data_IF_981018898327
#
_entry.id   IF_981018898327
#
_cell.length_a   1.000
_cell.length_b   1.000
_cell.length_c   1.000
_cell.angle_alpha   90.00
_cell.angle_beta   90.00
_cell.angle_gamma   90.00
#
_symmetry.space_group_name_H-M   'P 1'
#
loop_
_entity.id
_entity.type
_entity.pdbx_description
1 polymer ?
#
# COMPACT_ATOMS: atom_id res chain seq x y z
N UNK A 1 13.87 -11.74 6.15
CA UNK A 1 14.04 -10.42 6.66
C UNK A 1 14.05 -9.32 6.23
N UNK A 2 13.12 -8.80 6.91
CA UNK A 2 12.33 -7.17 5.86
C UNK A 2 13.03 -5.98 6.38
N UNK A 3 12.73 -4.93 5.92
CA UNK A 3 13.36 -3.29 6.44
C UNK A 3 13.13 -2.87 7.49
N UNK A 4 12.99 -4.13 8.59
CA UNK A 4 13.15 -4.06 10.18
C UNK A 4 14.02 -3.33 10.33
N UNK A 5 14.38 -2.36 11.19
CA UNK A 5 15.72 -1.27 11.93
C UNK A 5 16.60 -2.22 12.44
N UNK A 6 18.10 -1.62 12.17
CA UNK A 6 18.82 -1.72 13.14
C UNK A 6 18.62 -1.36 14.59
N UNK A 7 19.04 -2.19 16.04
CA UNK A 7 18.56 -1.77 17.09
C UNK A 7 19.76 0.02 17.57
N UNK A 8 19.20 0.62 17.52
CA UNK A 8 19.92 1.77 17.75
C UNK A 8 18.84 2.62 19.41
N UNK A 9 19.83 2.89 20.19
CA UNK A 9 19.24 3.62 21.87
C UNK A 9 18.22 2.28 22.09
N UNK A 10 18.26 1.09 22.17
CA UNK A 10 17.02 0.30 22.46
C UNK A 10 15.45 0.41 21.88
N UNK A 11 15.58 0.52 20.72
CA UNK A 11 14.70 1.01 19.54
C UNK A 11 14.86 0.41 18.60
N UNK A 12 14.02 -0.33 17.90
CA UNK A 12 14.16 -0.74 16.30
C UNK A 12 14.29 0.31 15.44
N UNK A 13 15.19 0.94 15.05
CA UNK A 13 15.16 2.31 14.13
C UNK A 13 15.05 1.66 12.73
N UNK A 14 14.22 2.54 11.97
CA UNK A 14 13.42 1.94 10.75
C UNK A 14 15.14 2.76 9.61
N UNK A 15 15.15 1.78 8.82
CA UNK A 15 16.62 1.60 7.94
C UNK A 15 17.03 3.18 7.00
N UNK A 16 15.44 3.61 6.91
CA UNK A 16 15.63 5.04 6.21
C UNK A 16 16.13 6.08 7.45
N UNK A 17 15.72 6.15 8.88
CA UNK A 17 16.01 6.48 9.77
C UNK A 17 17.54 6.86 9.64
N UNK A 18 18.51 5.22 9.42
CA UNK A 18 19.72 5.46 9.92
C UNK A 18 21.15 6.02 8.56
N UNK A 19 20.04 5.57 7.24
CA UNK A 19 20.83 6.02 5.94
C UNK A 19 20.06 7.47 5.42
N UNK A 20 21.29 8.26 4.85
CA UNK A 20 20.90 9.30 4.18
C UNK A 20 20.17 8.87 2.45
N UNK A 21 18.80 8.22 2.41
CA UNK A 21 18.12 7.63 1.78
C UNK A 21 16.94 8.30 1.44
N UNK A 22 16.09 9.07 0.10
CA UNK A 22 15.62 9.36 0.33
C UNK A 22 13.96 8.50 0.49
N UNK A 23 12.76 9.06 0.88
CA UNK A 23 12.02 8.19 1.07
C UNK A 23 11.39 7.83 -0.47
N UNK A 24 11.69 8.66 -1.67
CA UNK A 24 11.10 8.24 -2.71
C UNK A 24 12.15 6.74 -2.79
N UNK A 25 13.30 6.70 -2.97
CA UNK A 25 13.90 5.69 -3.13
C UNK A 25 13.68 4.16 -2.52
N UNK A 26 13.64 4.75 -1.40
CA UNK A 26 12.95 3.25 -0.21
C UNK A 26 11.53 2.74 -0.55
N UNK A 27 10.57 3.72 -1.02
CA UNK A 27 9.58 3.02 -1.00
C UNK A 27 9.18 2.47 -2.28
N UNK A 28 10.16 2.84 -3.52
CA UNK A 28 9.48 2.50 -4.81
C UNK A 28 10.40 0.97 -4.64
N UNK A 29 11.62 0.37 -4.27
CA UNK A 29 12.13 -0.91 -3.66
C UNK A 29 11.34 -1.52 -2.90
N UNK A 30 10.40 -1.08 -1.91
CA UNK A 30 9.39 -1.58 -1.20
C UNK A 30 8.17 -1.76 -2.45
N UNK A 31 7.77 -1.32 -2.77
CA UNK A 31 6.52 -1.28 -3.44
C UNK A 31 7.08 -2.80 -4.77
N UNK A 32 8.19 -1.96 -5.61
CA UNK A 32 9.12 -3.39 -6.68
C UNK A 32 9.32 -4.92 -6.20
N UNK A 33 9.42 -4.90 -4.75
CA UNK A 33 10.17 -6.09 -3.65
C UNK A 33 8.27 -6.81 -3.17
N UNK A 34 7.52 -6.26 -2.92
CA UNK A 34 6.03 -6.42 -2.68
C UNK A 34 5.63 -6.99 -4.37
N UNK A 35 5.12 -6.39 -5.31
CA UNK A 35 4.81 -6.60 -6.52
C UNK A 35 5.61 -8.08 -6.90
N UNK A 36 6.88 -8.03 -7.09
CA UNK A 36 7.55 -9.53 -7.61
C UNK A 36 7.08 -10.49 -6.35
N UNK A 37 7.09 -10.60 -5.39
CA UNK A 37 6.53 -11.38 -4.35
C UNK A 37 5.01 -11.83 -4.37
N UNK A 38 4.11 -11.22 -4.70
CA UNK A 38 2.71 -11.19 -5.17
C UNK A 38 2.74 -12.23 -6.40
N UNK A 39 3.10 -11.18 -7.74
CA UNK A 39 3.63 -12.00 -8.78
C UNK A 39 3.86 -13.38 -8.75
N UNK A 40 4.73 -13.76 -7.83
CA UNK A 40 5.98 -14.67 -7.45
C UNK A 40 4.46 -16.00 -6.92
N UNK A 41 3.56 -15.47 -5.83
CA UNK A 41 2.78 -16.18 -5.02
C UNK A 41 1.50 -15.86 -6.17
N UNK A 42 1.31 -15.73 -7.25
CA UNK A 42 -0.14 -15.41 -7.97
C UNK A 42 -0.18 -16.82 -8.30
N UNK A 43 0.41 -17.85 -9.05
CA UNK A 43 0.02 -19.11 -9.59
C UNK A 43 -0.47 -20.06 -8.59
N UNK A 44 0.34 -19.91 -7.03
CA UNK A 44 -0.62 -20.62 -6.62
C UNK A 44 -1.86 -19.96 -5.72
N UNK A 45 -1.98 -18.55 -5.53
CA UNK A 45 -2.74 -17.92 -5.56
C UNK A 45 -4.15 -18.33 -6.14
N UNK A 46 -4.03 -18.77 -7.37
CA UNK A 46 -4.90 -18.69 -8.85
C UNK A 46 -5.08 -20.36 -8.79
N UNK A 47 -4.68 -21.05 -8.17
CA UNK A 47 -4.59 -22.60 -7.87
C UNK A 47 -5.99 -22.88 -6.80
N UNK A 48 -5.44 -22.49 -5.36
CA UNK A 48 -6.56 -22.01 -4.51
C UNK A 48 -8.01 -21.39 -4.88
N UNK A 49 -7.73 -20.34 -5.61
CA UNK A 49 -9.05 -19.56 -5.86
C UNK A 49 -9.57 -20.87 -6.63
N UNK A 50 -8.82 -21.16 -7.56
CA UNK A 50 -9.74 -21.92 -8.41
C UNK A 50 -10.22 -23.72 -7.53
N UNK A 51 -9.64 -24.49 -6.79
CA UNK A 51 -10.39 -25.62 -6.23
C UNK A 51 -11.44 -25.45 -5.56
N UNK A 52 -10.91 -23.64 -4.55
CA UNK A 52 -12.43 -23.29 -3.77
C UNK A 52 -13.76 -23.36 -4.19
N UNK A 53 -13.48 -22.35 -5.68
CA UNK A 53 -14.41 -22.09 -6.46
C UNK A 53 -15.25 -23.93 -6.84
N UNK A 54 -14.72 -24.27 -7.70
CA UNK A 54 -15.02 -25.79 -7.74
C UNK A 54 -15.66 -26.81 -6.92
N UNK A 55 -15.13 -26.98 -5.48
CA UNK A 55 -15.60 -27.48 -4.04
C UNK A 55 -16.76 -26.84 -3.88
N UNK A 56 -17.10 -25.63 -4.24
CA UNK A 56 -18.27 -24.69 -3.85
C UNK A 56 -19.53 -24.79 -5.09
N UNK A 57 -19.62 -25.90 -6.29
CA UNK A 57 -19.83 -26.17 -7.23
C UNK A 57 -19.76 -25.27 -8.41
N UNK A 58 -19.33 -24.33 -8.11
CA UNK A 58 -18.62 -23.06 -9.51
C UNK A 58 -17.98 -23.72 -10.45
N UNK A 59 -17.82 -23.09 -12.12
CA UNK A 59 -17.09 -23.83 -12.87
C UNK A 59 -15.13 -23.05 -12.21
N UNK A 60 -14.35 -23.84 -13.13
CA UNK A 60 -12.77 -23.48 -12.56
C UNK A 60 -12.54 -22.11 -13.45
N UNK A 61 -13.51 -22.29 -14.54
CA UNK A 61 -13.24 -20.46 -14.94
C UNK A 61 -13.65 -19.56 -14.20
N UNK A 62 -14.84 -19.45 -13.13
CA UNK A 62 -15.12 -18.51 -11.86
C UNK A 62 -14.19 -18.35 -11.54
N UNK A 63 -13.35 -19.69 -10.91
CA UNK A 63 -12.22 -19.65 -9.68
C UNK A 63 -11.19 -19.08 -10.16
N UNK A 64 -10.82 -18.87 -11.34
CA UNK A 64 -9.73 -18.28 -11.89
C UNK A 64 -10.17 -16.46 -12.04
N UNK A 65 -11.24 -15.72 -12.72
CA UNK A 65 -11.50 -15.19 -12.88
C UNK A 65 -11.66 -14.00 -11.27
N UNK A 66 -12.27 -15.16 -10.32
CA UNK A 66 -11.99 -14.45 -9.08
C UNK A 66 -10.47 -14.06 -8.17
N UNK A 67 -9.79 -15.64 -8.59
CA UNK A 67 -8.16 -15.28 -8.21
C UNK A 67 -7.25 -13.80 -9.08
N UNK A 68 -7.94 -13.51 -10.32
CA UNK A 68 -7.49 -12.84 -10.99
C UNK A 68 -7.58 -11.03 -10.46
N UNK A 69 -9.06 -11.50 -9.82
CA UNK A 69 -9.45 -9.83 -9.28
C UNK A 69 -9.01 -9.59 -7.69
N UNK A 70 -8.58 -10.80 -6.91
CA UNK A 70 -7.90 -10.66 -5.55
C UNK A 70 -6.56 -10.20 -6.03
N UNK A 71 -5.63 -10.86 -7.14
CA UNK A 71 -4.66 -10.36 -7.23
C UNK A 71 -4.42 -8.92 -7.55
N UNK A 72 -5.30 -8.41 -8.59
CA UNK A 72 -5.37 -7.23 -8.92
C UNK A 72 -5.32 -5.95 -7.68
N UNK A 73 -6.84 -6.25 -6.89
CA UNK A 73 -6.65 -5.78 -5.60
C UNK A 73 -5.76 -5.82 -4.64
N UNK A 74 -4.72 -6.69 -4.46
CA UNK A 74 -3.51 -6.50 -3.50
C UNK A 74 -2.59 -5.80 -4.21
N UNK A 75 -2.10 -6.13 -5.46
CA UNK A 75 -1.21 -5.06 -6.15
C UNK A 75 -1.55 -4.03 -6.13
N UNK A 76 -2.60 -3.30 -6.25
CA UNK A 76 -3.14 -1.86 -6.53
C UNK A 76 -3.10 -1.14 -4.85
N UNK A 77 -3.42 -2.17 -3.94
CA UNK A 77 -3.16 -1.64 -2.66
C UNK A 77 -1.74 -1.17 -2.01
N UNK A 78 -0.78 -1.88 -2.81
CA UNK A 78 0.49 -2.05 -2.21
C UNK A 78 1.03 -0.34 -1.97
N UNK A 79 0.70 0.54 -3.07
CA UNK A 79 1.35 1.95 -2.38
C UNK A 79 0.72 2.58 -1.02
N UNK A 80 -0.43 2.21 -0.88
CA UNK A 80 -1.06 2.69 0.17
C UNK A 80 -0.32 1.63 1.21
N UNK A 81 -0.24 0.60 1.49
CA UNK A 81 0.52 -0.49 2.09
C UNK A 81 2.14 -0.04 2.79
N UNK A 82 2.72 0.41 1.42
CA UNK A 82 3.85 0.91 1.74
C UNK A 82 4.08 2.21 2.43
N UNK A 83 3.01 3.22 1.94
CA UNK A 83 2.84 4.16 2.94
C UNK A 83 2.32 4.28 4.24
N UNK A 84 1.89 2.82 4.77
CA UNK A 84 1.82 2.41 6.29
C UNK A 84 2.10 1.97 7.40
N UNK A 85 3.79 1.86 6.09
CA UNK A 85 4.93 1.11 6.76
C UNK A 85 5.47 2.22 7.62
N UNK A 86 5.71 3.17 6.95
CA UNK A 86 6.32 4.85 6.93
C UNK A 86 5.81 5.54 8.19
N UNK A 87 4.39 5.62 8.24
CA UNK A 87 3.45 6.17 9.38
C UNK A 87 3.62 5.56 10.51
N UNK A 88 3.83 3.81 10.39
CA UNK A 88 3.88 3.58 11.75
C UNK A 88 5.04 3.31 12.77
N UNK A 89 5.94 4.04 12.01
CA UNK A 89 7.32 4.16 12.19
C UNK A 89 7.53 6.11 12.59
N UNK A 90 6.75 6.84 11.88
CA UNK A 90 7.02 7.55 12.43
C UNK A 90 5.94 8.51 13.47
N UNK A 91 6.36 9.21 13.75
CA UNK A 91 5.83 10.39 15.31
C UNK A 91 4.15 11.10 14.60
N UNK A 92 4.02 11.19 13.86
CA UNK A 92 2.74 11.08 12.64
C UNK A 92 1.66 11.29 13.89
N UNK A 93 1.43 11.38 15.22
CA UNK A 93 0.16 10.77 16.28
C UNK A 93 0.70 12.32 16.97
N UNK A 94 1.69 12.92 17.09
CA UNK A 94 1.94 13.50 18.19
C UNK A 94 1.95 15.08 18.13
N UNK A 95 2.01 15.38 16.72
CA UNK A 95 1.77 16.89 16.02
C UNK A 95 0.89 17.35 15.21
N UNK A 96 -0.12 16.78 16.11
CA UNK A 96 -1.30 17.20 15.11
C UNK A 96 -1.39 18.72 14.40
N UNK A 97 -0.94 18.80 13.18
CA UNK A 97 -0.66 20.18 12.30
C UNK A 97 -1.96 20.05 11.37
N UNK A 98 -2.51 21.04 10.76
CA UNK A 98 -3.56 21.31 9.72
C UNK A 98 -3.03 20.09 8.43
N UNK A 99 -1.92 20.05 7.90
CA UNK A 99 -1.22 19.10 7.00
C UNK A 99 -1.68 18.31 7.28
N UNK A 100 -1.19 17.52 8.31
CA UNK A 100 -1.41 16.16 8.35
C UNK A 100 -2.77 15.97 8.23
N UNK A 101 -3.71 16.41 9.26
CA UNK A 101 -5.54 16.09 9.40
C UNK A 101 -5.62 16.07 7.96
N UNK A 102 -5.30 17.29 7.21
CA UNK A 102 -6.33 17.37 5.54
C UNK A 102 -5.55 15.89 5.16
N UNK A 103 -4.24 15.43 5.25
CA UNK A 103 -3.92 14.26 4.57
C UNK A 103 -4.39 12.89 4.73
N UNK A 104 -4.55 12.88 6.42
CA UNK A 104 -5.59 11.54 6.90
C UNK A 104 -6.97 11.94 6.43
N UNK A 105 -7.42 12.81 6.60
CA UNK A 105 -9.18 13.50 5.83
C UNK A 105 -9.21 12.79 4.59
N UNK A 106 -7.91 13.27 3.52
CA UNK A 106 -8.09 12.91 2.60
C UNK A 106 -7.74 11.38 2.49
N UNK A 107 -7.38 10.57 3.11
CA UNK A 107 -6.80 9.03 2.97
C UNK A 107 -8.19 8.29 3.15
N UNK A 108 -8.88 8.58 3.98
CA UNK A 108 -10.33 8.23 4.73
C UNK A 108 -11.46 8.54 3.39
N UNK A 109 -11.03 9.28 2.71
CA UNK A 109 -12.10 9.42 1.64
C UNK A 109 -11.67 8.61 0.30
N UNK A 110 -10.14 8.76 0.56
CA UNK A 110 -9.68 7.63 -0.73
C UNK A 110 -9.72 6.24 -0.46
N UNK A 111 -10.08 5.89 0.60
CA UNK A 111 -10.05 4.28 1.25
C UNK A 111 -11.67 4.13 1.33
N UNK A 112 -13.15 4.96 1.09
CA UNK A 112 -14.31 4.58 0.76
C UNK A 112 -14.49 4.32 -0.92
N UNK A 113 -13.28 4.88 -1.58
CA UNK A 113 -13.29 5.02 -3.34
C UNK A 113 -12.83 3.70 -2.97
N UNK A 114 -11.69 3.15 -2.15
CA UNK A 114 -11.12 1.68 -2.49
C UNK A 114 -12.25 0.68 -1.76
N UNK A 115 -13.04 0.76 -1.12
CA UNK A 115 -14.08 -0.27 -0.73
C UNK A 115 -14.90 -0.42 -1.87
N UNK A 116 -15.60 0.43 -2.47
CA UNK A 116 -16.51 0.95 -3.42
C UNK A 116 -15.91 0.74 -4.62
N UNK A 117 -14.86 0.81 -5.00
CA UNK A 117 -13.67 0.35 -6.44
C UNK A 117 -14.06 -1.39 -6.27
N UNK A 118 -13.32 -1.81 -4.85
CA UNK A 118 -13.25 -3.75 -4.98
C UNK A 118 -14.67 -3.97 -4.78
N UNK A 119 -15.88 -3.90 -4.39
CA UNK A 119 -17.43 -4.03 -4.29
C UNK A 119 -17.25 -4.36 -5.95
N UNK A 120 -17.29 -3.23 -6.63
CA UNK A 120 -18.08 -2.99 -8.17
C UNK A 120 -16.70 -4.28 -8.74
N UNK A 121 -15.37 -4.49 -8.48
CA UNK A 121 -14.71 -5.48 -8.89
C UNK A 121 -15.12 -6.97 -8.94
N UNK A 122 -15.74 -7.26 -7.94
CA UNK A 122 -16.33 -8.63 -7.73
C UNK A 122 -18.06 -8.58 -8.22
N UNK A 123 -18.85 -8.01 -7.89
CA UNK A 123 -20.01 -7.83 -7.96
C UNK A 123 -20.64 -7.76 -9.89
N UNK A 124 -19.67 -6.99 -10.23
CA UNK A 124 -20.35 -6.18 -11.86
C UNK A 124 -19.67 -6.97 -13.12
N UNK A 125 -20.16 -7.76 -13.72
CA UNK A 125 -20.12 -8.88 -14.67
C UNK A 125 -19.39 -7.85 -15.87
N UNK A 126 -20.07 -6.36 -16.25
CA UNK A 126 -19.65 -5.58 -17.11
C UNK A 126 -18.02 -5.31 -17.15
N UNK A 127 -17.32 -5.85 -18.35
CA UNK A 127 -15.95 -5.68 -18.44
C UNK A 127 -15.10 -4.89 -18.09
N UNK A 128 -15.94 -3.35 -18.75
CA UNK A 128 -15.51 -2.21 -18.74
C UNK A 128 -15.51 -1.46 -17.16
N UNK A 129 -16.60 -1.86 -16.55
CA UNK A 129 -16.73 -1.72 -15.07
C UNK A 129 -15.56 -1.93 -13.88
N UNK A 130 -14.83 -3.40 -14.61
CA UNK A 130 -14.37 -4.60 -14.02
C UNK A 130 -12.81 -3.21 -13.96
N UNK A 131 -12.80 -2.58 -15.90
CA UNK A 131 -11.36 -1.94 -15.69
C UNK A 131 -11.42 -0.88 -14.98
N UNK A 132 -12.86 -0.56 -14.87
CA UNK A 132 -12.48 1.13 -14.51
C UNK A 132 -12.45 1.05 -12.54
N UNK A 133 -13.16 -0.22 -12.36
CA UNK A 133 -12.88 -0.22 -10.90
C UNK A 133 -11.12 -0.63 -10.71
N UNK A 134 -10.69 -1.67 -11.21
CA UNK A 134 -9.39 -1.52 -11.21
C UNK A 134 -8.32 -0.38 -11.50
N UNK A 135 -8.33 0.11 -12.64
CA UNK A 135 -7.65 1.53 -12.97
C UNK A 135 -8.39 2.58 -11.59
N UNK A 136 -9.13 2.82 -11.17
CA UNK A 136 -9.66 3.54 -9.52
C UNK A 136 -8.81 3.15 -8.75
N UNK A 137 -8.66 2.34 -8.56
CA UNK A 137 -7.88 1.47 -7.77
C UNK A 137 -6.54 1.71 -6.92
N UNK A 138 -6.04 1.46 -8.54
CA UNK A 138 -4.50 1.96 -8.63
C UNK A 138 -4.05 3.49 -8.65
N UNK A 139 -4.91 3.80 -8.96
CA UNK A 139 -4.82 5.66 -9.34
C UNK A 139 -5.09 6.16 -7.62
N UNK A 140 -6.05 5.52 -7.09
CA UNK A 140 -6.20 6.30 -5.55
C UNK A 140 -5.07 5.74 -4.77
N UNK A 141 -4.64 4.79 -4.78
CA UNK A 141 -3.79 4.25 -3.97
C UNK A 141 -2.45 4.95 -4.23
N UNK A 142 -2.16 5.20 -5.29
CA UNK A 142 -0.84 5.89 -6.12
C UNK A 142 -0.97 7.52 -5.74
N UNK A 143 -1.94 8.16 -5.62
CA UNK A 143 -2.68 9.49 -5.13
C UNK A 143 -2.29 9.40 -3.88
N UNK A 144 -2.72 8.87 -2.75
CA UNK A 144 -2.38 8.67 -1.44
C UNK A 144 -0.62 8.50 -1.32
N UNK A 145 -0.24 7.63 -2.18
CA UNK A 145 1.32 7.36 -1.73
C UNK A 145 1.93 8.94 -2.08
N UNK A 146 1.66 9.29 -3.50
CA UNK A 146 2.84 10.42 -3.78
C UNK A 146 2.14 11.67 -2.91
N UNK A 147 0.44 11.42 -2.48
CA UNK A 147 0.59 12.77 -0.97
C UNK A 147 1.33 12.54 0.28
N UNK A 148 1.57 11.46 0.41
CA UNK A 148 2.12 11.22 1.33
C UNK A 148 4.13 11.34 1.07
N UNK A 149 4.29 11.29 0.28
CA UNK A 149 5.68 11.79 -0.07
C UNK A 149 5.62 13.07 -0.31
N UNK A 150 5.19 14.14 -0.46
CA UNK A 150 5.24 15.39 -0.46
C UNK A 150 5.05 16.12 0.78
N UNK A 151 4.04 15.34 1.67
CA UNK A 151 4.02 15.53 2.83
C UNK A 151 5.18 15.33 3.80
N UNK A 152 5.89 13.88 3.80
CA UNK A 152 7.01 14.12 4.25
C UNK A 152 8.16 14.99 3.86
N UNK A 153 8.52 15.20 2.31
CA UNK A 153 9.62 15.79 1.89
C UNK A 153 9.38 17.56 2.43
N UNK A 154 7.77 17.93 2.85
CA UNK A 154 7.76 19.19 3.32
C UNK A 154 8.28 19.24 4.62
N UNK A 155 8.74 18.04 5.32
CA UNK A 155 9.07 18.16 7.24
C UNK A 155 7.87 18.20 7.85
N UNK A 156 6.93 18.25 7.30
CA UNK A 156 5.24 18.34 8.09
C UNK A 156 5.39 16.92 9.41
N UNK A 157 6.10 15.79 8.85
CA UNK A 157 6.14 14.85 9.80
C UNK A 157 7.66 14.61 10.13
N UNK A 158 7.67 14.33 11.38
CA UNK A 158 8.40 14.17 12.60
C UNK A 158 9.52 13.10 12.48
N UNK A 159 10.90 12.89 11.44
CA UNK A 159 10.97 11.74 12.04
C UNK A 159 11.84 11.79 13.07
N UNK A 160 11.60 10.09 13.69
CA UNK A 160 12.15 9.86 15.33
C UNK A 160 13.57 10.05 15.07
N UNK A 161 14.68 11.19 13.95
CA UNK A 161 16.12 11.17 14.19
C UNK A 161 15.84 12.44 13.20
N UNK A 162 16.00 13.78 13.63
CA UNK A 162 17.00 14.36 13.40
C UNK A 162 18.08 14.66 14.42
N UNK A 163 18.84 14.27 13.61
CA UNK A 163 20.50 14.39 14.34
C UNK A 163 20.70 15.85 13.88
N UNK A 164 21.04 16.92 15.10
CA UNK A 164 20.36 18.50 14.96
C UNK A 164 22.53 18.36 14.75
N UNK A 165 22.92 18.36 13.68
CA UNK A 165 23.75 19.18 12.93
C UNK A 165 23.42 20.63 13.15
N UNK A 166 23.72 21.49 14.27
CA UNK A 166 23.75 22.83 14.10
C UNK A 166 25.54 22.87 13.81
N UNK A 167 25.70 23.93 12.86
CA UNK A 167 26.57 24.26 12.53
C UNK A 167 26.02 25.74 11.87
#
# INVERSE_FOLDING_TARGET
>A
MGFNGAPASGQLTPAYASFPISYAEISRVMFKSNVIRILAWTPLALAYATALAVRMGHSATYGVTIGIEIVVIVVAVQPAMVVGHFSVGSNDTKQINWRTLSYFGLALILFVIVIAASIALFEVEALEIKVLAALALGVVNVVAWVGYRLLFNSGAMDLLSQPQYRS
#
